data_IF_571670064812
#
_entry.id   IF_571670064812
#
_cell.length_a   1.000
_cell.length_b   1.000
_cell.length_c   1.000
_cell.angle_alpha   90.00
_cell.angle_beta   90.00
_cell.angle_gamma   90.00
#
_symmetry.space_group_name_H-M   'P 1'
#
loop_
_entity.id
_entity.type
_entity.pdbx_description
1 polymer ?
#
# COMPACT_ATOMS: atom_id res chain seq x y z
N UNK A 1 -17.64 2.09 5.03
CA UNK A 1 -18.04 1.12 3.74
C UNK A 1 -17.03 0.07 3.83
N UNK A 2 -15.76 0.21 3.85
CA UNK A 2 -14.69 -1.06 3.72
C UNK A 2 -14.97 -1.88 4.86
N UNK A 3 -14.91 -0.99 6.53
CA UNK A 3 -15.12 -1.66 7.41
C UNK A 3 -16.02 -2.64 7.33
N UNK A 4 -17.28 -2.00 6.70
CA UNK A 4 -18.75 -2.82 7.45
C UNK A 4 -18.68 -4.00 6.03
N UNK A 5 -18.02 -3.86 4.78
CA UNK A 5 -18.00 -5.28 4.07
C UNK A 5 -17.39 -6.56 4.70
N UNK A 6 -16.53 -6.06 5.85
CA UNK A 6 -15.43 -7.26 6.50
C UNK A 6 -16.22 -8.01 7.60
N UNK A 7 -17.46 -7.37 8.25
CA UNK A 7 -18.65 -7.46 9.31
C UNK A 7 -18.35 -9.25 9.41
N UNK A 8 -18.76 -9.66 8.27
CA UNK A 8 -19.47 -11.50 8.16
C UNK A 8 -18.06 -12.10 8.23
N UNK A 9 -16.71 -11.83 7.93
CA UNK A 9 -15.68 -12.45 7.77
C UNK A 9 -14.60 -12.31 8.74
N UNK A 10 -13.85 -14.10 9.27
CA UNK A 10 -12.73 -13.50 10.55
C UNK A 10 -11.96 -12.84 10.51
N UNK A 11 -10.84 -13.04 9.21
CA UNK A 11 -10.19 -12.68 9.35
C UNK A 11 -10.05 -10.88 8.50
N UNK A 12 -8.77 -9.93 8.97
CA UNK A 12 -9.28 -8.54 8.60
C UNK A 12 -7.91 -8.12 7.93
N UNK A 13 -7.15 -9.35 7.40
CA UNK A 13 -5.60 -9.18 6.52
C UNK A 13 -5.77 -9.01 4.92
N UNK A 14 -5.06 -8.11 4.78
CA UNK A 14 -5.19 -6.96 4.02
C UNK A 14 -3.24 -6.81 3.27
N UNK A 15 -3.89 -6.25 1.97
CA UNK A 15 -2.53 -5.83 1.60
C UNK A 15 -2.74 -4.59 0.60
N UNK A 16 -1.55 -3.49 0.56
CA UNK A 16 -1.59 -2.57 -0.38
C UNK A 16 -0.50 -2.96 -1.34
N UNK A 17 -1.11 -2.96 -2.21
CA UNK A 17 -0.29 -3.00 -3.25
C UNK A 17 -0.22 -1.99 -5.21
N UNK A 18 1.05 -1.28 -5.08
CA UNK A 18 1.28 -0.80 -5.99
C UNK A 18 2.30 -1.71 -7.47
N UNK A 19 1.62 -1.17 -8.22
CA UNK A 19 2.47 -1.69 -9.54
C UNK A 19 3.16 -0.83 -10.50
N UNK A 20 4.04 -0.37 -10.84
CA UNK A 20 4.87 0.15 -11.83
C UNK A 20 5.05 -0.57 -13.76
N UNK A 21 3.88 -0.31 -14.73
CA UNK A 21 4.55 -0.39 -15.70
C UNK A 21 5.64 0.52 -16.31
N UNK A 22 6.65 -0.31 -17.06
CA UNK A 22 7.48 0.34 -17.96
C UNK A 22 7.83 -0.35 -19.53
N UNK A 23 7.52 0.67 -20.41
CA UNK A 23 7.80 0.03 -21.70
C UNK A 23 8.94 0.47 -22.63
N UNK A 24 10.14 0.04 -22.92
CA UNK A 24 11.17 1.00 -23.73
C UNK A 24 10.72 1.85 -24.77
N UNK A 25 9.55 0.85 -25.57
CA UNK A 25 8.57 1.43 -26.96
C UNK A 25 8.04 0.59 -27.74
N UNK A 26 7.56 1.00 -28.92
CA UNK A 26 6.61 0.04 -29.45
C UNK A 26 7.13 -2.01 -29.62
N UNK A 27 6.78 -2.35 -29.23
CA UNK A 27 7.28 -3.99 -29.75
C UNK A 27 7.84 -4.55 -28.36
N UNK A 28 7.93 -3.94 -27.21
CA UNK A 28 8.46 -4.04 -26.11
C UNK A 28 7.42 -4.65 -24.95
N UNK A 29 7.19 -6.04 -24.27
CA UNK A 29 6.25 -6.03 -23.50
C UNK A 29 6.69 -5.39 -21.94
N UNK A 30 5.83 -4.89 -21.76
CA UNK A 30 5.71 -4.13 -20.45
C UNK A 30 6.35 -5.12 -19.35
N UNK A 31 7.61 -4.18 -18.33
CA UNK A 31 8.12 -4.53 -17.51
C UNK A 31 7.05 -4.38 -16.84
N UNK A 32 6.79 -5.31 -15.34
CA UNK A 32 5.96 -5.12 -13.92
C UNK A 32 6.46 -4.90 -13.10
N UNK A 33 6.86 -4.01 -11.89
CA UNK A 33 7.64 -3.38 -10.97
C UNK A 33 6.75 -3.24 -9.61
N UNK A 34 6.65 -4.29 -8.84
CA UNK A 34 5.39 -4.41 -7.51
C UNK A 34 6.16 -4.37 -6.33
N UNK A 35 5.25 -3.44 -6.02
CA UNK A 35 5.54 -3.48 -4.40
C UNK A 35 4.23 -3.56 -3.55
N UNK A 36 4.42 -4.84 -2.76
CA UNK A 36 3.12 -4.69 -1.36
C UNK A 36 3.94 -4.38 0.04
N UNK A 37 2.85 -3.86 0.93
CA UNK A 37 2.87 -3.66 2.29
C UNK A 37 1.43 -4.73 2.62
N UNK A 38 2.23 -5.59 3.68
CA UNK A 38 1.10 -6.24 4.38
C UNK A 38 0.55 -6.13 6.06
N UNK A 39 -0.45 -6.21 6.16
CA UNK A 39 -1.24 -5.16 7.11
C UNK A 39 -2.45 -5.64 7.35
N UNK A 40 -3.81 -5.00 7.93
CA UNK A 40 -5.19 -5.32 8.60
C UNK A 40 -5.96 -3.57 7.99
N UNK A 41 -7.02 -4.70 7.85
CA UNK A 41 -8.01 -3.48 8.19
C UNK A 41 -8.44 -3.23 9.07
N UNK A 42 -8.69 -1.77 9.74
CA UNK A 42 -9.43 -1.66 11.13
C UNK A 42 -10.15 -0.32 11.07
N UNK A 43 -10.56 0.03 11.80
CA UNK A 43 -11.48 0.86 12.43
C UNK A 43 -10.63 2.35 12.00
N UNK A 44 -11.31 3.53 10.97
CA UNK A 44 -10.64 4.65 10.65
C UNK A 44 -9.52 5.35 12.29
N UNK A 45 -8.67 5.80 12.02
CA UNK A 45 -8.07 6.12 13.30
C UNK A 45 -6.86 7.72 11.84
N UNK A 46 -6.40 8.48 12.31
CA UNK A 46 -5.63 9.42 11.98
C UNK A 46 -6.57 10.35 10.84
N UNK A 47 -5.54 11.17 9.95
CA UNK A 47 -6.38 12.35 9.17
C UNK A 47 -7.39 11.50 8.18
N UNK A 48 -8.35 11.78 7.97
CA UNK A 48 -8.94 11.72 6.79
C UNK A 48 -8.73 11.69 5.53
N UNK A 49 -7.75 12.72 5.40
CA UNK A 49 -7.30 13.53 4.06
C UNK A 49 -7.18 13.19 3.09
N UNK A 50 -6.92 11.56 2.76
CA UNK A 50 -6.46 10.78 2.12
C UNK A 50 -7.14 8.81 1.88
N UNK A 51 -8.13 9.13 1.02
CA UNK A 51 -8.17 7.89 0.80
C UNK A 51 -8.47 6.63 1.83
N UNK A 52 -8.01 5.91 1.70
CA UNK A 52 -8.54 4.45 2.66
C UNK A 52 -7.23 4.29 3.69
N UNK A 53 -6.25 5.00 3.79
CA UNK A 53 -5.22 5.29 4.71
C UNK A 53 -5.51 5.08 6.45
N UNK A 54 -6.74 5.75 6.85
CA UNK A 54 -7.42 5.83 7.94
C UNK A 54 -7.94 4.47 8.27
N UNK A 55 -7.84 3.72 7.44
CA UNK A 55 -8.73 2.03 7.78
C UNK A 55 -7.52 0.94 7.61
N UNK A 56 -6.09 1.50 7.09
CA UNK A 56 -5.34 0.42 6.61
C UNK A 56 -4.12 0.22 7.73
N UNK A 57 -3.88 -0.41 8.81
CA UNK A 57 -2.57 -0.80 9.46
C UNK A 57 -1.68 -1.39 9.03
N UNK A 58 -0.92 -1.12 8.65
CA UNK A 58 0.73 -1.51 8.81
C UNK A 58 1.20 -2.68 9.41
N UNK A 59 1.28 -3.83 9.23
CA UNK A 59 2.12 -5.18 9.92
C UNK A 59 3.00 -4.50 10.55
N UNK A 60 3.14 -5.09 11.79
CA UNK A 60 4.21 -4.68 13.28
C UNK A 60 4.09 -2.76 13.46
N UNK A 61 3.49 -2.32 13.08
CA UNK A 61 3.58 -0.74 13.22
C UNK A 61 3.02 -0.22 14.30
N UNK A 62 1.07 -0.75 14.46
CA UNK A 62 0.69 -0.41 15.10
C UNK A 62 -0.35 1.17 14.87
N UNK A 63 0.39 1.18 13.48
CA UNK A 63 -0.04 2.74 13.01
C UNK A 63 -1.08 2.54 11.96
N UNK A 64 -2.15 3.50 11.62
CA UNK A 64 -2.51 3.58 9.96
C UNK A 64 -1.81 3.97 9.71
N UNK A 65 -1.91 4.22 7.96
CA UNK A 65 -1.51 4.89 6.93
C UNK A 65 -1.60 6.50 7.24
N UNK A 66 -2.64 6.61 8.08
CA UNK A 66 -2.98 8.04 7.97
C UNK A 66 -2.44 8.47 9.48
N UNK A 67 -2.06 7.58 10.42
CA UNK A 67 -1.57 8.25 11.64
C UNK A 67 0.19 8.27 11.45
N UNK A 68 0.43 8.49 10.68
CA UNK A 68 1.97 7.59 9.79
C UNK A 68 2.70 9.37 9.28
N UNK A 69 3.69 10.05 9.74
CA UNK A 69 3.83 11.02 8.49
C UNK A 69 4.82 10.75 7.52
N UNK A 70 5.46 11.47 6.88
CA UNK A 70 5.73 11.34 5.14
C UNK A 70 7.18 9.89 5.77
N UNK A 71 7.92 10.43 5.99
CA UNK A 71 9.08 9.52 6.63
C UNK A 71 8.78 8.17 7.17
N UNK A 72 8.10 7.68 7.87
CA UNK A 72 7.61 6.52 8.65
C UNK A 72 7.00 5.72 7.21
N UNK A 73 5.92 6.51 6.52
CA UNK A 73 5.28 5.81 5.54
C UNK A 73 6.29 5.53 4.14
N UNK A 74 7.53 6.05 4.15
CA UNK A 74 7.99 6.08 3.01
C UNK A 74 9.01 4.52 3.12
N UNK A 75 9.12 4.68 4.68
CA UNK A 75 9.92 3.30 4.83
C UNK A 75 9.40 1.65 4.30
N UNK A 76 7.93 1.78 4.51
CA UNK A 76 7.19 0.51 4.62
C UNK A 76 6.28 0.46 3.47
N UNK A 77 6.32 1.89 2.48
CA UNK A 77 5.18 1.85 1.26
C UNK A 77 4.96 1.22 0.66
N UNK A 78 4.14 0.38 -0.08
CA UNK A 78 4.10 -0.40 -0.88
C UNK A 78 4.73 0.38 -2.22
N UNK A 79 4.13 1.51 -2.76
CA UNK A 79 4.54 2.58 -3.60
C UNK A 79 5.86 2.78 -3.62
N UNK A 80 6.31 3.26 -2.52
CA UNK A 80 8.40 3.27 -2.58
C UNK A 80 8.77 1.63 -2.71
N UNK A 81 7.97 0.69 -2.15
CA UNK A 81 8.92 -0.50 -2.70
C UNK A 81 9.11 -0.97 -4.28
N UNK A 82 8.12 -0.01 -4.74
CA UNK A 82 7.38 -0.89 -6.34
C UNK A 82 8.48 0.36 -6.76
N UNK A 83 8.57 1.64 -6.79
CA UNK A 83 9.36 2.03 -7.10
C UNK A 83 11.15 2.05 -6.88
N UNK A 84 11.63 1.51 -5.89
CA UNK A 84 13.03 1.19 -5.90
C UNK A 84 13.37 -0.11 -6.75
N UNK A 85 12.40 -1.11 -6.73
CA UNK A 85 12.64 -2.09 -8.31
C UNK A 85 13.00 -1.64 -9.31
N UNK A 86 11.58 -0.32 -9.92
CA UNK A 86 11.72 0.25 -11.20
C UNK A 86 13.49 1.17 -10.90
N UNK A 87 13.56 1.73 -10.48
CA UNK A 87 14.93 2.66 -10.01
C UNK A 87 16.05 1.25 -9.69
N UNK A 88 16.06 -0.06 -9.47
CA UNK A 88 16.85 -0.37 -9.53
C UNK A 88 16.87 -1.17 -11.17
N UNK A 89 15.83 -0.79 -11.75
CA UNK A 89 15.95 -1.59 -13.54
C UNK A 89 16.59 -0.32 -14.20
N UNK A 90 16.23 0.80 -14.00
CA UNK A 90 16.76 2.04 -14.99
C UNK A 90 18.19 2.16 -14.72
#
# INVERSE_FOLDING_TARGET
GLNKLLVGFDTKDAWALCTFAYSAGPGTEPLLFEGRTDGRIVPPRGSKNFGWNPVFEAEDTGKTYAEMDMEEKNKISHRFRALEKLKAHL
#
